data_IF_820277394939
#
_entry.id   IF_820277394939
#
_cell.length_a   1.000
_cell.length_b   1.000
_cell.length_c   1.000
_cell.angle_alpha   90.00
_cell.angle_beta   90.00
_cell.angle_gamma   90.00
#
_symmetry.space_group_name_H-M   'P 1'
#
loop_
_entity.id
_entity.type
_entity.pdbx_description
1 polymer ?
#
# COMPACT_ATOMS: atom_id res chain seq x y z
N UNK A 1 11.36 -1.36 0.35
CA UNK A 1 10.49 -1.34 -0.21
C UNK A 1 10.78 -2.52 -1.32
N UNK A 2 11.25 -2.85 -1.86
CA UNK A 2 11.40 -3.66 -2.91
C UNK A 2 10.55 -5.25 -2.73
N UNK A 3 10.61 -5.63 -1.21
CA UNK A 3 9.86 -6.93 -1.01
C UNK A 3 8.38 -6.41 -1.13
N UNK A 4 7.12 -4.98 -0.41
CA UNK A 4 6.36 -5.37 -0.82
C UNK A 4 5.64 -4.84 -2.20
N UNK A 5 6.58 -4.16 -2.90
CA UNK A 5 6.28 -3.88 -4.15
C UNK A 5 6.32 -5.42 -4.92
N UNK A 6 7.20 -6.27 -4.76
CA UNK A 6 7.17 -7.93 -5.19
C UNK A 6 5.66 -8.45 -4.50
N UNK A 7 5.45 -8.37 -3.41
CA UNK A 7 4.67 -9.37 -2.68
C UNK A 7 3.15 -8.68 -3.73
N UNK A 8 2.96 -7.28 -3.19
CA UNK A 8 1.57 -6.72 -3.81
C UNK A 8 1.47 -7.06 -5.04
N UNK A 9 2.54 -7.04 -6.14
CA UNK A 9 2.78 -7.56 -7.43
C UNK A 9 1.88 -8.90 -7.91
N UNK A 10 2.49 -9.62 -7.13
CA UNK A 10 1.95 -11.21 -7.27
C UNK A 10 0.65 -11.52 -6.54
N UNK A 11 -0.10 -10.53 -5.11
CA UNK A 11 -1.19 -10.40 -5.08
C UNK A 11 -2.24 -10.16 -5.73
N UNK A 12 -1.85 -8.92 -6.69
CA UNK A 12 -2.43 -8.75 -8.14
C UNK A 12 -2.68 -9.74 -8.93
N UNK A 13 -2.30 -10.38 -9.14
CA UNK A 13 -1.52 -11.05 -10.24
C UNK A 13 -2.35 -12.71 -9.92
N UNK A 14 -2.21 -12.99 -8.35
CA UNK A 14 -2.40 -14.87 -8.14
C UNK A 14 -3.29 -14.51 -7.38
N UNK A 15 -3.68 -13.48 -6.53
CA UNK A 15 -4.44 -12.99 -5.32
C UNK A 15 -3.54 -13.81 -4.21
N UNK A 16 -3.84 -13.06 -2.60
CA UNK A 16 -3.29 -13.52 -1.46
C UNK A 16 -3.04 -15.26 -0.90
N UNK A 17 -4.12 -15.55 -0.95
CA UNK A 17 -3.89 -17.05 -0.78
C UNK A 17 -3.50 -17.93 -2.17
N UNK A 18 -3.51 -17.94 -3.00
CA UNK A 18 -2.09 -18.48 -3.74
C UNK A 18 -0.79 -17.97 -3.93
N UNK A 19 -0.30 -16.95 -3.56
CA UNK A 19 0.86 -16.69 -2.99
C UNK A 19 1.67 -16.94 -2.22
N UNK A 20 2.73 -17.25 -1.95
CA UNK A 20 3.68 -17.66 -0.70
C UNK A 20 4.89 -16.55 -0.80
N UNK A 21 5.57 -16.91 0.96
CA UNK A 21 6.46 -16.11 0.87
C UNK A 21 7.77 -16.49 0.22
N UNK A 22 7.75 -17.37 -0.36
CA UNK A 22 9.04 -18.08 -1.15
C UNK A 22 9.39 -17.28 -2.59
N UNK A 23 7.77 -16.97 -3.36
CA UNK A 23 7.11 -16.63 -4.53
C UNK A 23 8.28 -14.98 -4.28
N UNK A 24 7.51 -14.74 -3.15
CA UNK A 24 7.75 -13.05 -3.00
C UNK A 24 9.02 -12.73 -2.68
N UNK A 25 10.10 -13.63 -2.29
CA UNK A 25 10.97 -13.29 -1.57
C UNK A 25 12.11 -13.66 -3.01
N UNK A 26 11.65 -14.38 -4.08
CA UNK A 26 11.86 -15.11 -5.51
C UNK A 26 12.08 -13.55 -6.34
N UNK A 27 10.61 -13.20 -5.94
CA UNK A 27 10.37 -12.04 -7.06
C UNK A 27 11.26 -10.47 -6.33
N UNK A 28 11.26 -10.69 -5.15
CA UNK A 28 12.40 -9.68 -4.96
C UNK A 28 13.92 -9.67 -4.47
N UNK A 29 14.44 -10.90 -5.23
CA UNK A 29 15.46 -11.41 -5.03
C UNK A 29 16.50 -11.88 -3.95
N UNK A 30 15.69 -12.11 -3.11
CA UNK A 30 15.84 -12.12 -1.71
C UNK A 30 15.89 -13.72 -1.35
N UNK A 31 16.87 -14.48 -0.66
CA UNK A 31 16.45 -15.69 -0.01
C UNK A 31 15.36 -15.45 0.99
N UNK A 32 14.30 -16.75 1.07
CA UNK A 32 13.10 -17.31 1.87
C UNK A 32 13.97 -16.72 3.45
N UNK A 33 15.07 -17.12 3.82
CA UNK A 33 15.86 -16.91 4.85
C UNK A 33 15.48 -15.63 5.57
N UNK A 34 16.00 -14.37 4.42
CA UNK A 34 16.12 -12.98 4.66
C UNK A 34 14.65 -12.52 4.92
N UNK A 35 13.43 -13.02 4.07
CA UNK A 35 12.17 -12.81 4.17
C UNK A 35 11.95 -12.77 5.43
N UNK A 36 11.55 -14.03 5.80
CA UNK A 36 11.11 -14.30 7.59
C UNK A 36 12.04 -13.95 8.54
N UNK A 37 13.07 -13.63 8.24
CA UNK A 37 13.70 -12.09 9.32
C UNK A 37 13.37 -10.46 9.33
N UNK A 38 12.56 -10.47 8.40
CA UNK A 38 12.01 -9.40 8.78
C UNK A 38 10.71 -9.37 8.52
N UNK A 39 9.96 -10.22 8.19
CA UNK A 39 8.45 -10.60 7.83
C UNK A 39 7.98 -11.58 9.00
N UNK A 40 6.95 -11.71 9.62
CA UNK A 40 6.41 -13.26 10.27
C UNK A 40 5.41 -14.03 9.25
N UNK A 41 4.90 -13.04 7.85
CA UNK A 41 3.98 -13.15 6.80
C UNK A 41 4.31 -12.35 5.83
N UNK A 42 3.33 -13.19 5.00
CA UNK A 42 3.47 -12.41 3.01
C UNK A 42 2.05 -11.74 3.76
N UNK A 43 1.79 -11.51 4.21
CA UNK A 43 0.35 -10.40 4.46
C UNK A 43 1.68 -8.77 5.45
N UNK A 44 2.07 -9.28 5.92
CA UNK A 44 3.08 -8.18 7.19
C UNK A 44 3.97 -7.39 5.90
N UNK A 45 4.47 -7.90 4.91
CA UNK A 45 5.06 -7.30 4.27
C UNK A 45 4.50 -6.43 3.64
N UNK A 46 3.60 -5.88 3.16
CA UNK A 46 2.99 -4.60 2.94
C UNK A 46 2.77 -3.80 3.69
N UNK A 47 2.64 -3.75 5.20
CA UNK A 47 3.00 -2.27 5.97
C UNK A 47 3.76 -1.29 5.51
N UNK A 48 4.91 -1.63 4.72
CA UNK A 48 5.57 -0.69 4.80
C UNK A 48 5.06 0.50 3.85
N UNK A 49 4.16 -0.41 2.59
CA UNK A 49 3.48 0.35 1.46
C UNK A 49 1.99 1.03 2.10
N UNK A 50 1.49 0.70 2.73
CA UNK A 50 0.40 0.82 3.79
C UNK A 50 0.86 2.55 4.81
N UNK A 51 1.43 2.43 5.28
CA UNK A 51 2.05 3.26 6.06
C UNK A 51 2.43 4.51 5.31
N UNK A 52 3.50 4.21 4.30
CA UNK A 52 3.60 5.13 3.26
C UNK A 52 2.32 5.83 2.47
N UNK A 53 1.64 5.51 2.36
CA UNK A 53 0.36 5.83 1.72
C UNK A 53 -0.62 6.60 3.14
N UNK A 54 -0.31 6.20 4.25
CA UNK A 54 -1.22 7.05 5.28
C UNK A 54 -0.53 8.09 5.91
N UNK A 55 0.85 7.96 5.86
CA UNK A 55 1.68 9.42 5.93
C UNK A 55 1.51 10.40 4.70
N UNK A 56 1.25 9.88 4.15
CA UNK A 56 1.37 10.89 2.72
C UNK A 56 -0.24 11.66 2.73
N UNK A 57 -1.33 10.92 3.19
CA UNK A 57 -2.25 11.34 3.10
C UNK A 57 -3.13 12.18 4.87
N UNK A 58 -2.09 11.63 5.74
CA UNK A 58 -1.96 13.10 6.45
C UNK A 58 -1.26 14.10 6.39
N UNK A 59 -0.44 14.11 5.98
CA UNK A 59 0.12 15.12 4.98
C UNK A 59 -0.84 15.86 4.44
N UNK A 60 -1.36 15.59 3.47
CA UNK A 60 -2.39 16.25 2.47
C UNK A 60 -3.57 16.40 3.42
N UNK A 61 -3.85 16.22 4.76
CA UNK A 61 -4.93 16.74 5.61
C UNK A 61 -3.95 18.16 6.32
N UNK A 62 -2.68 17.69 6.58
CA UNK A 62 -2.27 19.11 7.31
C UNK A 62 -2.34 20.06 6.56
N UNK A 63 -1.70 20.12 5.00
CA UNK A 63 -1.32 21.28 3.81
C UNK A 63 -2.62 21.46 3.07
N UNK A 64 -3.65 20.49 3.90
CA UNK A 64 -5.21 21.47 3.14
C UNK A 64 -5.67 22.82 3.68
N UNK A 65 -6.25 23.91 2.86
CA UNK A 65 -6.38 25.01 3.03
C UNK A 65 -7.17 25.22 4.16
N UNK A 66 -6.66 26.57 4.92
CA UNK A 66 -6.80 26.30 6.40
C UNK A 66 -8.24 26.96 6.87
N UNK A 67 -8.60 27.45 5.47
CA UNK A 67 -10.34 27.90 5.58
C UNK A 67 -11.09 26.85 5.74
N UNK A 68 -10.72 25.52 5.07
CA UNK A 68 -11.46 24.28 4.76
C UNK A 68 -11.97 23.79 6.19
N UNK A 69 -13.51 23.38 6.22
CA UNK A 69 -13.89 22.64 7.16
C UNK A 69 -13.14 21.07 7.68
N UNK A 70 -13.39 20.59 8.28
CA UNK A 70 -12.69 18.84 9.01
C UNK A 70 -13.17 18.16 7.34
N UNK A 71 -14.33 17.84 6.86
CA UNK A 71 -14.65 17.16 6.37
C UNK A 71 -14.31 17.30 4.94
N UNK A 72 -14.09 19.32 4.42
CA UNK A 72 -13.46 19.48 3.21
C UNK A 72 -11.86 19.27 3.12
N UNK A 73 -11.18 19.50 3.63
CA UNK A 73 -9.97 19.22 4.56
C UNK A 73 -9.90 17.42 4.31
N UNK A 74 -10.39 16.85 4.59
CA UNK A 74 -10.63 14.94 4.21
C UNK A 74 -10.53 14.65 2.92
N UNK A 75 -11.67 15.58 2.55
CA UNK A 75 -12.45 15.20 1.18
C UNK A 75 -11.12 15.67 0.08
N UNK A 76 -10.71 16.61 0.33
CA UNK A 76 -9.27 17.24 0.21
C UNK A 76 -8.02 16.56 -0.24
N UNK A 77 -7.58 15.92 0.97
CA UNK A 77 -6.64 15.26 0.79
C UNK A 77 -6.99 13.78 0.55
N UNK A 78 -8.13 13.32 0.31
CA UNK A 78 -8.59 11.94 -0.66
C UNK A 78 -8.01 12.52 -2.07
N UNK A 79 -8.95 13.55 -2.22
CA UNK A 79 -8.48 13.82 -3.94
C UNK A 79 -7.33 14.39 -4.21
N UNK A 80 -5.70 14.85 -3.52
CA UNK A 80 -4.84 14.88 -3.87
C UNK A 80 -4.23 13.54 -3.97
N UNK A 81 -4.62 13.05 -2.64
CA UNK A 81 -3.53 11.42 -2.39
C UNK A 81 -4.08 10.20 -3.39
N UNK A 82 -5.12 10.50 -4.06
CA UNK A 82 -5.81 9.17 -5.31
C UNK A 82 -6.51 9.45 -6.32
N UNK A 83 -6.08 10.51 -6.46
CA UNK A 83 -6.60 11.10 -8.14
C UNK A 83 -5.36 11.02 -8.92
N UNK A 84 -5.52 9.98 -10.03
CA UNK A 84 -4.13 9.99 -11.36
C UNK A 84 -4.17 10.87 -11.36
N UNK A 85 -3.04 11.53 -11.96
CA UNK A 85 -2.56 12.99 -12.63
C UNK A 85 -2.80 14.15 -11.75
N UNK A 86 -2.87 14.05 -10.13
CA UNK A 86 -3.47 14.85 -9.42
C UNK A 86 -1.82 14.45 -8.27
N UNK A 87 -2.47 13.67 -7.17
CA UNK A 87 -0.84 13.34 -6.44
C UNK A 87 -0.66 11.87 -6.77
N UNK A 88 -1.36 11.23 -7.53
CA UNK A 88 -0.76 9.63 -7.48
C UNK A 88 -0.13 9.75 -9.45
N UNK A 89 0.83 9.00 -9.56
CA UNK A 89 1.45 9.01 -10.94
C UNK A 89 0.57 7.66 -11.63
N UNK A 90 -0.19 8.73 -13.09
CA UNK A 90 -1.60 7.41 -13.52
C UNK A 90 -0.72 5.93 -13.73
N UNK A 91 0.28 5.86 -13.52
CA UNK A 91 1.06 4.69 -13.98
C UNK A 91 1.37 3.56 -12.33
N UNK A 92 0.76 4.60 -11.40
CA UNK A 92 0.73 3.86 -10.21
C UNK A 92 -0.34 3.67 -9.29
N UNK A 93 -1.62 4.15 -10.21
CA UNK A 93 -3.26 4.08 -9.92
C UNK A 93 -3.56 2.40 -9.16
N UNK A 94 -2.81 1.00 -10.36
CA UNK A 94 -3.86 0.27 -10.31
C UNK A 94 -3.30 -0.49 -9.19
N UNK A 95 -1.93 -0.33 -8.81
CA UNK A 95 -1.21 -0.36 -7.24
C UNK A 95 -2.09 -0.11 -6.02
N UNK A 96 -2.05 1.33 -5.97
CA UNK A 96 -3.31 1.76 -5.18
C UNK A 96 -3.98 1.10 -4.82
N UNK A 97 -4.74 0.95 -6.19
CA UNK A 97 -6.41 0.16 -6.09
C UNK A 97 -6.16 -1.17 -5.51
N UNK A 98 -5.26 -1.77 -6.10
CA UNK A 98 -5.18 -3.03 -5.58
C UNK A 98 -4.52 -3.00 -3.93
N UNK A 99 -4.02 -2.36 -3.29
CA UNK A 99 -3.80 -2.14 -2.23
C UNK A 99 -4.72 -2.03 -1.70
N UNK A 100 -5.84 -0.80 -1.80
CA UNK A 100 -7.01 -0.62 -0.84
C UNK A 100 -7.87 -2.07 -0.97
N UNK A 101 -8.26 -2.81 -2.20
CA UNK A 101 -8.69 -4.08 -2.54
C UNK A 101 -8.32 -5.21 -1.31
N UNK A 102 -6.87 -5.08 -1.13
CA UNK A 102 -6.60 -5.89 -0.09
C UNK A 102 -6.43 -5.52 0.89
N UNK A 103 -6.64 -4.85 1.25
CA UNK A 103 -6.98 -3.71 2.62
C UNK A 103 -8.69 -4.45 3.29
N UNK A 104 -9.41 -4.11 2.42
CA UNK A 104 -10.81 -4.61 2.59
C UNK A 104 -11.06 -5.97 2.49
N UNK A 105 -10.31 -6.68 2.24
CA UNK A 105 -10.47 -8.62 1.91
C UNK A 105 -9.35 -9.48 3.32
N UNK A 106 -8.39 -8.01 3.94
CA UNK A 106 -8.03 -9.00 5.27
C UNK A 106 -7.96 -8.17 6.38
N UNK A 107 -8.86 -7.97 6.97
CA UNK A 107 -8.66 -7.53 8.48
C UNK A 107 -7.38 -7.88 9.31
N UNK A 108 -6.36 -8.26 9.36
CA UNK A 108 -4.97 -8.59 9.60
C UNK A 108 -4.13 -7.30 8.98
N UNK A 109 -4.55 -6.53 7.53
CA UNK A 109 -4.01 -5.63 7.58
C UNK A 109 -4.44 -4.18 7.78
N UNK A 110 -5.35 -4.41 8.51
CA UNK A 110 -6.23 -2.92 9.41
C UNK A 110 -6.27 -2.67 10.81
N UNK A 111 -5.02 -3.51 11.39
CA UNK A 111 -4.45 -3.73 13.14
C UNK A 111 -2.70 -2.76 13.20
#
# INVERSE_FOLDING_TARGET
MEIARAAAGLFMRHGLRATRAEDIARAAGVAPRTFYRYFAGKEECLAPLFSAGVEKWAEAVRDAPADLSVPEALRHAVVQTLTPGVGVRPESMDWVRALLRLAEGSPALLR
#
